data_IF_353384794155
#
_entry.id   IF_353384794155
#
_cell.length_a   1.000
_cell.length_b   1.000
_cell.length_c   1.000
_cell.angle_alpha   90.00
_cell.angle_beta   90.00
_cell.angle_gamma   90.00
#
_symmetry.space_group_name_H-M   'P 1'
#
loop_
_entity.id
_entity.type
_entity.pdbx_description
1 polymer ?
#
# COMPACT_ATOMS: atom_id res chain seq x y z
N UNK A 1 4.80 -39.59 2.83
CA UNK A 1 4.11 -38.26 2.08
C UNK A 1 4.18 -37.33 3.31
N UNK A 2 3.90 -37.27 4.57
CA UNK A 2 4.43 -36.33 5.57
C UNK A 2 5.23 -35.39 5.71
N UNK A 3 6.91 -36.10 5.79
CA UNK A 3 8.13 -35.79 5.69
C UNK A 3 8.33 -35.12 4.76
N UNK A 4 7.94 -35.05 3.53
CA UNK A 4 7.86 -33.61 2.76
C UNK A 4 7.45 -32.29 2.94
N UNK A 5 6.53 -32.48 3.93
CA UNK A 5 5.86 -31.19 3.73
C UNK A 5 5.60 -30.45 5.57
N UNK A 6 7.05 -31.66 6.03
CA UNK A 6 7.54 -30.62 7.08
C UNK A 6 8.87 -30.29 7.04
N UNK A 7 9.43 -31.24 5.97
CA UNK A 7 10.62 -30.27 4.99
C UNK A 7 10.17 -28.62 4.02
N UNK A 8 8.84 -28.84 3.91
CA UNK A 8 8.62 -27.50 2.99
C UNK A 8 8.21 -26.68 4.56
N UNK A 9 7.40 -26.71 5.43
CA UNK A 9 7.26 -26.13 6.40
C UNK A 9 8.38 -25.55 7.44
N UNK A 10 9.02 -26.40 7.70
CA UNK A 10 10.35 -25.95 8.50
C UNK A 10 11.61 -24.76 6.88
N UNK A 11 11.72 -25.27 6.04
CA UNK A 11 12.14 -24.09 5.37
C UNK A 11 11.43 -22.91 4.71
N UNK A 12 10.14 -22.77 4.75
CA UNK A 12 9.07 -21.87 5.11
C UNK A 12 9.25 -20.74 6.33
N UNK A 13 9.22 -21.92 7.37
CA UNK A 13 9.67 -21.09 8.52
C UNK A 13 10.79 -20.50 8.78
N UNK A 14 11.80 -21.04 8.80
CA UNK A 14 13.50 -20.87 8.53
C UNK A 14 13.65 -19.27 7.82
N UNK A 15 12.98 -19.19 6.19
CA UNK A 15 12.87 -17.87 5.60
C UNK A 15 12.45 -16.94 6.04
N UNK A 16 10.91 -17.42 6.43
CA UNK A 16 10.44 -15.98 7.30
C UNK A 16 10.84 -15.52 8.81
N UNK A 17 12.20 -16.44 9.34
CA UNK A 17 13.13 -15.65 10.33
C UNK A 17 14.42 -15.41 10.12
N UNK A 18 14.86 -15.47 8.75
CA UNK A 18 16.15 -14.54 8.41
C UNK A 18 16.16 -13.36 8.65
N UNK A 19 16.94 -12.59 9.41
CA UNK A 19 16.89 -11.13 9.79
C UNK A 19 17.12 -10.70 8.42
N UNK A 20 16.90 -10.67 7.31
CA UNK A 20 16.69 -9.82 5.92
C UNK A 20 15.23 -9.84 5.71
N UNK A 21 14.51 -10.57 5.86
CA UNK A 21 12.80 -10.85 5.95
C UNK A 21 12.53 -9.46 7.15
N UNK A 22 12.68 -9.48 8.31
CA UNK A 22 12.57 -8.39 9.43
C UNK A 22 12.71 -7.09 8.83
N UNK A 23 13.39 -7.16 8.08
CA UNK A 23 14.32 -5.56 7.51
C UNK A 23 13.51 -4.84 6.52
N UNK A 24 12.88 -6.12 5.48
CA UNK A 24 11.72 -5.72 4.66
C UNK A 24 10.70 -5.36 5.33
N UNK A 25 10.06 -5.66 6.56
CA UNK A 25 9.01 -5.72 6.96
C UNK A 25 9.16 -4.49 7.74
N UNK A 26 10.31 -4.40 8.56
CA UNK A 26 10.18 -2.82 9.22
C UNK A 26 10.65 -1.90 8.40
N UNK A 27 11.16 -1.78 7.14
CA UNK A 27 11.03 -0.84 6.45
C UNK A 27 9.88 -0.35 5.82
N UNK A 28 8.82 -1.93 5.29
CA UNK A 28 7.23 -1.63 4.77
C UNK A 28 7.21 -0.71 6.29
N UNK A 29 6.61 -1.80 6.99
CA UNK A 29 5.37 -0.82 8.11
C UNK A 29 6.25 0.70 8.61
N UNK A 30 7.29 0.66 8.55
CA UNK A 30 7.62 2.55 8.70
C UNK A 30 6.99 3.20 7.19
N UNK A 31 6.95 3.07 6.32
CA UNK A 31 6.36 3.39 5.06
C UNK A 31 4.33 3.12 5.60
N UNK A 32 3.89 2.38 5.57
CA UNK A 32 2.65 1.96 5.17
C UNK A 32 1.73 2.51 6.38
N UNK A 33 2.18 2.61 7.80
CA UNK A 33 2.03 2.91 9.06
C UNK A 33 1.41 4.43 9.26
N UNK A 34 2.52 5.52 8.57
CA UNK A 34 2.23 6.79 8.84
C UNK A 34 1.22 6.95 7.22
N UNK A 35 0.83 6.22 5.98
CA UNK A 35 -0.05 6.84 5.23
C UNK A 35 -1.08 5.99 5.66
N UNK A 36 -1.00 5.02 5.91
CA UNK A 36 -2.56 4.46 7.34
C UNK A 36 -2.71 5.91 8.33
N UNK A 37 -1.96 6.14 9.05
CA UNK A 37 -1.94 6.62 9.57
C UNK A 37 -2.55 8.50 9.49
N UNK A 38 -2.54 8.59 8.60
CA UNK A 38 -2.55 10.10 7.25
C UNK A 38 -4.13 10.04 6.86
N UNK A 39 -3.98 8.79 6.25
CA UNK A 39 -5.42 8.13 5.56
C UNK A 39 -6.39 8.48 6.65
N UNK A 40 -6.71 7.61 8.37
CA UNK A 40 -7.47 7.56 8.99
C UNK A 40 -7.45 8.85 9.52
N UNK A 41 -6.51 9.81 9.46
CA UNK A 41 -6.57 11.06 10.75
C UNK A 41 -7.62 11.96 8.95
N UNK A 42 -7.28 11.93 7.82
CA UNK A 42 -8.25 12.52 6.40
C UNK A 42 -9.65 12.05 6.57
N UNK A 43 -9.81 10.63 7.10
CA UNK A 43 -11.03 10.29 7.03
C UNK A 43 -12.02 10.78 8.18
N UNK A 44 -11.03 10.97 9.25
CA UNK A 44 -12.08 11.71 10.52
C UNK A 44 -11.87 12.95 10.52
N UNK A 45 -11.76 13.60 9.87
CA UNK A 45 -11.98 14.89 9.42
C UNK A 45 -12.81 15.26 8.61
N UNK A 46 -12.94 14.27 7.40
CA UNK A 46 -14.33 13.77 6.28
C UNK A 46 -15.60 13.94 7.57
N UNK A 47 -15.35 12.69 8.21
CA UNK A 47 -16.74 12.48 9.42
C UNK A 47 -16.89 13.45 10.16
N UNK A 48 -15.83 14.17 11.16
CA UNK A 48 -16.31 15.14 11.96
C UNK A 48 -16.79 16.37 10.89
N UNK A 49 -16.27 17.14 9.87
CA UNK A 49 -16.67 17.78 9.36
C UNK A 49 -18.55 17.76 8.47
N UNK A 50 -18.80 16.20 8.22
CA UNK A 50 -19.96 15.94 8.16
C UNK A 50 -20.68 15.83 9.00
N UNK A 51 -20.37 15.88 10.03
CA UNK A 51 -21.31 15.89 11.47
C UNK A 51 -21.49 16.97 12.09
N UNK A 52 -20.89 17.95 12.51
CA UNK A 52 -20.15 19.19 12.93
C UNK A 52 -20.70 20.23 12.02
N UNK A 53 -20.04 20.18 10.54
CA UNK A 53 -20.12 21.14 9.53
C UNK A 53 -21.42 20.96 8.85
N UNK A 54 -21.88 20.68 8.62
CA UNK A 54 -23.26 20.87 8.21
C UNK A 54 -23.32 21.83 6.83
N UNK A 55 -23.13 23.09 7.45
CA UNK A 55 -23.14 24.42 6.78
C UNK A 55 -22.18 24.52 5.74
N UNK A 56 -21.07 24.22 6.10
CA UNK A 56 -19.95 23.97 5.01
C UNK A 56 -20.07 22.54 4.28
N UNK A 57 -20.83 21.84 4.29
CA UNK A 57 -20.20 20.16 3.77
C UNK A 57 -21.27 20.56 3.14
N UNK A 58 -22.69 21.48 3.20
CA UNK A 58 -23.47 21.87 2.11
C UNK A 58 -23.17 23.11 0.75
N UNK A 59 -22.54 23.67 1.17
CA UNK A 59 -21.33 24.76 0.46
C UNK A 59 -21.61 24.36 -1.03
N UNK A 60 -22.03 25.20 -2.07
CA UNK A 60 -22.00 24.59 -3.34
C UNK A 60 -20.91 25.78 -3.66
N UNK A 61 -19.72 25.56 -4.51
CA UNK A 61 -18.90 25.67 -5.01
C UNK A 61 -18.81 25.82 -6.84
N UNK A 62 -19.90 25.39 -6.94
CA UNK A 62 -20.64 25.47 -8.43
C UNK A 62 -21.63 24.55 -9.25
N UNK A 63 -22.55 24.86 -9.69
CA UNK A 63 -23.59 24.00 -10.05
C UNK A 63 -24.06 23.43 -8.91
N UNK A 64 -24.02 22.28 -9.42
CA UNK A 64 -24.98 21.17 -8.36
C UNK A 64 -24.13 20.20 -7.02
N UNK A 65 -22.19 20.74 -7.58
CA UNK A 65 -21.39 20.05 -6.60
C UNK A 65 -20.99 20.85 -5.44
N UNK A 66 -21.43 20.36 -4.35
CA UNK A 66 -20.58 21.03 -3.01
C UNK A 66 -19.49 20.30 -2.17
N UNK A 67 -18.70 20.76 -1.45
CA UNK A 67 -17.73 20.96 -0.48
C UNK A 67 -17.88 18.79 -0.09
N UNK A 68 -19.51 18.80 0.45
CA UNK A 68 -19.06 17.24 0.51
C UNK A 68 -18.96 16.29 -0.61
N UNK A 69 -19.30 16.44 -1.94
CA UNK A 69 -19.26 15.52 -2.59
C UNK A 69 -17.71 15.45 -3.29
N UNK A 70 -16.87 16.58 -3.06
CA UNK A 70 -15.55 16.76 -3.16
C UNK A 70 -14.90 16.07 -2.06
N UNK A 71 -15.11 16.42 -0.70
CA UNK A 71 -14.30 15.69 -0.26
C UNK A 71 -14.46 14.28 0.06
N UNK A 72 -15.65 13.79 -0.30
CA UNK A 72 -16.13 12.09 -0.58
C UNK A 72 -15.23 11.59 -1.89
N UNK A 73 -15.38 12.40 -2.89
CA UNK A 73 -14.01 11.93 -4.28
C UNK A 73 -13.34 11.99 -3.78
N UNK A 74 -12.63 12.40 -2.99
CA UNK A 74 -11.63 12.96 -1.99
C UNK A 74 -10.89 11.79 -1.40
N UNK A 75 -11.57 11.22 -0.89
CA UNK A 75 -11.53 9.91 0.25
C UNK A 75 -11.35 8.62 -0.85
N UNK A 76 -12.09 8.47 -2.32
CA UNK A 76 -11.55 6.89 -3.68
C UNK A 76 -10.29 7.87 -3.69
N UNK A 77 -9.72 8.65 -4.22
CA UNK A 77 -8.58 9.35 -5.21
C UNK A 77 -7.23 9.05 -3.62
N UNK A 78 -7.59 9.36 -2.53
CA UNK A 78 -6.88 8.90 -1.87
C UNK A 78 -6.72 7.57 -1.84
N UNK A 79 -7.34 6.82 -1.84
CA UNK A 79 -7.30 5.07 -1.62
C UNK A 79 -6.34 4.53 -2.61
N UNK A 80 -7.31 5.01 -4.04
CA UNK A 80 -6.68 4.76 -5.10
C UNK A 80 -4.48 5.18 -5.25
N UNK A 81 -4.68 6.73 -4.39
CA UNK A 81 -3.12 7.21 -4.70
C UNK A 81 -2.44 6.29 -3.50
N UNK A 82 -2.82 5.65 -2.44
CA UNK A 82 -2.30 4.57 -1.37
C UNK A 82 -1.96 3.76 -1.99
N UNK A 83 -2.91 2.90 -2.62
CA UNK A 83 -2.62 1.81 -3.23
C UNK A 83 -1.69 2.23 -4.99
N UNK A 84 -1.41 2.98 -5.55
CA UNK A 84 -0.65 3.29 -6.42
C UNK A 84 0.54 3.38 -5.77
N UNK A 85 0.90 3.78 -5.06
CA UNK A 85 2.11 4.72 -3.99
C UNK A 85 2.48 3.49 -3.51
N UNK A 86 1.93 2.51 -2.58
CA UNK A 86 2.31 1.10 -2.64
C UNK A 86 2.88 0.31 -3.77
N UNK A 87 1.97 0.10 -4.72
CA UNK A 87 2.77 -0.91 -6.11
C UNK A 87 4.36 -0.28 -6.27
N UNK A 88 4.54 1.12 -6.56
CA UNK A 88 5.44 1.47 -7.20
C UNK A 88 6.28 1.70 -6.34
N UNK A 89 6.44 1.74 -5.00
CA UNK A 89 7.37 0.96 -3.81
C UNK A 89 7.33 -0.27 -3.93
N UNK A 90 6.41 -1.21 -3.84
CA UNK A 90 6.97 -2.63 -4.14
C UNK A 90 7.88 -2.69 -5.51
N UNK A 91 7.47 -2.16 -6.85
CA UNK A 91 8.15 -2.28 -7.99
C UNK A 91 9.65 -2.01 -8.03
N UNK A 92 9.65 -0.83 -7.31
CA UNK A 92 11.14 -0.79 -7.04
C UNK A 92 11.80 -1.35 -5.88
N UNK A 93 11.24 -2.24 -5.21
CA UNK A 93 11.76 -3.05 -4.12
C UNK A 93 11.97 -4.61 -4.82
N UNK A 94 10.81 -4.90 -6.18
CA UNK A 94 11.20 -6.52 -6.55
C UNK A 94 12.00 -6.41 -7.83
N UNK A 95 12.13 -4.89 -8.74
CA UNK A 95 13.08 -4.54 -10.16
C UNK A 95 14.22 -5.15 -9.76
N UNK A 96 15.11 -4.95 -8.99
CA UNK A 96 16.34 -5.32 -8.67
C UNK A 96 16.50 -7.13 -8.98
N UNK A 97 15.55 -7.62 -9.00
CA UNK A 97 15.14 -9.20 -9.04
C UNK A 97 14.69 -9.26 -10.44
N UNK A 98 14.05 -8.84 -11.64
CA UNK A 98 13.92 -8.73 -12.53
C UNK A 98 15.15 -8.75 -13.24
N UNK A 99 15.80 -7.42 -13.11
CA UNK A 99 16.61 -7.13 -14.25
C UNK A 99 17.96 -8.21 -14.07
N UNK A 100 18.32 -9.12 -12.78
CA UNK A 100 19.14 -9.73 -12.56
C UNK A 100 18.40 -11.60 -12.96
N UNK A 101 17.17 -11.38 -13.03
CA UNK A 101 16.59 -13.03 -13.81
C UNK A 101 16.46 -12.55 -15.73
N UNK A 102 15.90 -11.30 -15.91
CA UNK A 102 16.31 -11.19 -17.11
C UNK A 102 18.06 -11.68 -17.75
N UNK A 103 18.93 -10.78 -17.16
CA UNK A 103 19.89 -11.05 -17.66
C UNK A 103 20.96 -12.58 -17.58
N UNK A 104 20.53 -13.48 -16.51
CA UNK A 104 20.40 -15.18 -16.80
C UNK A 104 19.85 -15.76 -17.80
N UNK A 105 18.34 -15.31 -17.91
CA UNK A 105 17.92 -15.86 -19.30
C UNK A 105 18.56 -15.61 -20.69
N UNK A 106 18.98 -13.94 -20.91
CA UNK A 106 19.24 -13.38 -22.48
C UNK A 106 20.95 -13.86 -22.15
N UNK A 107 21.31 -14.47 -21.20
CA UNK A 107 22.57 -15.15 -21.34
C UNK A 107 22.90 -16.65 -21.83
N UNK A 108 22.20 -17.38 -22.36
CA UNK A 108 22.40 -18.36 -23.45
C UNK A 108 22.47 -17.97 -24.47
N UNK A 109 23.90 -17.92 -25.14
CA UNK A 109 24.58 -18.41 -27.00
C UNK A 109 23.71 -19.19 -27.16
N UNK A 110 22.96 -19.56 -27.64
CA UNK A 110 22.51 -20.92 -28.71
C UNK A 110 24.13 -21.17 -29.63
#
# INVERSE_FOLDING_TARGET
MSEMRDRELSTYRDVQLSPDFSELRRRFRRFVFPMTALFLVWYFVYVLLADYAHGFMSYRIGGNINVALLLGLGQFVSTFAITMIYVRWADRRVDPDAEKLRHQIEGEPQ
#
